data_IF_142692465299
#
_entry.id   IF_142692465299
#
_cell.length_a   1.000
_cell.length_b   1.000
_cell.length_c   1.000
_cell.angle_alpha   90.00
_cell.angle_beta   90.00
_cell.angle_gamma   90.00
#
_symmetry.space_group_name_H-M   'P 1'
#
loop_
_entity.id
_entity.type
_entity.pdbx_description
1 polymer ?
#
# COMPACT_ATOMS: atom_id res chain seq x y z
N UNK A 1 0.13 -25.17 1.24
CA UNK A 1 0.98 -24.39 2.00
C UNK A 1 0.58 -23.68 3.05
N UNK A 2 1.30 -23.16 4.29
CA UNK A 2 1.01 -22.29 5.26
C UNK A 2 2.38 -21.14 5.29
N UNK A 3 2.97 -21.26 4.16
CA UNK A 3 3.42 -19.69 4.52
C UNK A 3 2.59 -18.73 3.07
N UNK A 4 2.33 -17.48 3.76
CA UNK A 4 1.51 -16.75 2.98
C UNK A 4 2.28 -15.39 2.87
N UNK A 5 2.06 -14.65 2.04
CA UNK A 5 2.97 -13.40 1.77
C UNK A 5 2.00 -11.94 1.86
N UNK A 6 2.66 -11.15 2.75
CA UNK A 6 1.94 -9.69 3.16
C UNK A 6 2.58 -8.66 2.86
N UNK A 7 2.60 -8.20 1.49
CA UNK A 7 3.21 -7.64 0.86
C UNK A 7 2.68 -5.82 1.25
N UNK A 8 3.90 -5.11 1.20
CA UNK A 8 3.80 -3.92 1.55
C UNK A 8 3.90 -2.92 0.16
N UNK A 9 2.92 -2.35 -0.15
CA UNK A 9 2.54 -1.69 -1.35
C UNK A 9 3.94 -0.35 -1.17
N UNK A 10 4.19 0.25 -0.50
CA UNK A 10 5.17 1.31 -0.25
C UNK A 10 6.66 0.58 -0.86
N UNK A 11 6.83 -0.37 0.05
CA UNK A 11 8.47 -1.43 -0.97
C UNK A 11 8.90 -1.54 -1.80
N UNK A 12 7.40 -2.14 -2.24
CA UNK A 12 7.19 -2.84 -3.81
C UNK A 12 7.32 -2.02 -4.62
N UNK A 13 6.59 -0.54 -4.76
CA UNK A 13 6.66 0.55 -5.51
C UNK A 13 8.41 1.21 -5.66
N UNK A 14 8.92 1.23 -4.28
CA UNK A 14 10.40 1.65 -3.93
C UNK A 14 11.16 0.43 -5.08
N UNK A 15 10.81 -0.64 -4.66
CA UNK A 15 11.53 -2.05 -5.72
C UNK A 15 11.25 -1.80 -7.45
N UNK A 16 9.90 -1.36 -7.63
CA UNK A 16 9.68 -1.19 -8.80
C UNK A 16 10.55 -0.24 -9.66
N UNK A 17 10.83 0.51 -9.05
CA UNK A 17 11.47 1.94 -9.29
C UNK A 17 13.13 1.64 -9.40
N UNK A 18 13.69 0.85 -8.52
CA UNK A 18 15.30 0.27 -8.53
C UNK A 18 15.51 -0.51 -9.63
N UNK A 19 14.28 -1.44 -10.31
CA UNK A 19 14.73 -2.68 -10.78
C UNK A 19 14.35 -2.54 -11.97
N UNK A 20 13.03 -1.49 -12.39
CA UNK A 20 12.43 -1.60 -13.65
C UNK A 20 11.21 -2.13 -13.96
N UNK A 21 10.98 -2.88 -12.91
CA UNK A 21 9.45 -3.79 -13.04
C UNK A 21 8.20 -2.69 -12.50
N UNK A 22 7.47 -3.76 -12.54
CA UNK A 22 5.72 -3.14 -12.48
C UNK A 22 5.32 -3.42 -11.56
N UNK A 23 4.90 -2.60 -10.46
CA UNK A 23 3.85 -2.75 -9.22
C UNK A 23 2.93 -4.22 -9.12
N UNK A 24 2.12 -4.29 -10.32
CA UNK A 24 0.88 -5.04 -10.38
C UNK A 24 1.50 -6.33 -10.71
N UNK A 25 2.51 -5.98 -11.70
CA UNK A 25 3.21 -7.74 -12.22
C UNK A 25 3.77 -8.43 -10.82
N UNK A 26 4.49 -7.70 -9.77
CA UNK A 26 5.49 -7.70 -8.91
C UNK A 26 3.88 -8.61 -7.48
N UNK A 27 2.87 -7.58 -7.65
CA UNK A 27 1.57 -8.53 -6.66
C UNK A 27 0.99 -10.08 -7.22
N UNK A 28 1.03 -9.67 -9.22
CA UNK A 28 0.68 -10.79 -9.43
C UNK A 28 1.12 -12.43 -9.32
N UNK A 29 2.53 -11.93 -8.89
CA UNK A 29 3.81 -13.31 -8.50
C UNK A 29 3.29 -14.00 -7.70
N UNK A 30 2.69 -13.21 -6.41
CA UNK A 30 2.31 -13.89 -4.87
C UNK A 30 0.74 -14.39 -5.00
N UNK A 31 -0.23 -14.49 -6.50
CA UNK A 31 -1.32 -14.99 -6.45
C UNK A 31 -1.43 -16.50 -5.81
N UNK A 32 -2.82 -16.84 -5.13
CA UNK A 32 -3.26 -17.44 -4.32
C UNK A 32 -2.64 -18.02 -3.01
N UNK A 33 -1.09 -16.97 -2.50
CA UNK A 33 -0.84 -16.46 -1.24
C UNK A 33 -1.21 -15.16 -0.50
N UNK A 34 -1.51 -14.36 -1.28
CA UNK A 34 -1.55 -13.03 -0.43
C UNK A 34 -3.03 -13.11 0.39
N UNK A 35 -2.42 -12.52 1.52
CA UNK A 35 -3.45 -12.77 3.13
C UNK A 35 -3.95 -11.35 3.03
N UNK A 36 -3.07 -10.29 3.04
CA UNK A 36 -3.15 -9.06 3.88
C UNK A 36 -2.13 -7.85 3.07
N UNK A 37 -2.38 -6.77 3.10
CA UNK A 37 -1.36 -5.75 2.37
C UNK A 37 -1.11 -4.59 3.23
N UNK A 38 0.23 -4.03 3.78
CA UNK A 38 0.34 -2.82 4.31
C UNK A 38 0.44 -2.31 3.28
N UNK A 39 -0.50 -0.68 3.68
CA UNK A 39 -0.41 0.33 2.75
C UNK A 39 0.24 1.39 3.08
N UNK A 40 1.47 1.71 2.64
CA UNK A 40 2.43 2.70 3.48
C UNK A 40 2.66 3.50 1.49
N UNK A 41 2.80 4.98 2.35
CA UNK A 41 3.69 5.58 0.71
C UNK A 41 5.09 5.88 1.22
N UNK A 42 5.56 6.19 0.18
CA UNK A 42 6.88 5.85 0.01
C UNK A 42 6.96 6.96 -0.95
N UNK A 43 8.52 7.64 -1.16
CA UNK A 43 9.17 8.41 -2.09
C UNK A 43 10.95 7.67 -2.69
N UNK A 44 10.81 7.32 -3.71
CA UNK A 44 12.01 6.88 -4.29
C UNK A 44 13.33 7.15 -3.33
N UNK A 45 13.63 5.79 -2.67
CA UNK A 45 14.86 5.94 -1.51
C UNK A 45 14.95 5.79 -0.04
N UNK A 46 13.30 6.20 0.23
CA UNK A 46 12.65 6.80 1.48
C UNK A 46 11.55 5.72 1.83
N UNK A 47 11.35 4.84 2.59
CA UNK A 47 10.56 4.14 2.95
C UNK A 47 9.63 4.31 3.97
N UNK A 48 9.41 5.27 4.71
CA UNK A 48 8.89 5.86 5.75
C UNK A 48 8.71 7.05 5.95
N UNK A 49 8.11 7.96 7.00
CA UNK A 49 7.60 9.06 7.12
C UNK A 49 7.10 10.02 6.14
N UNK A 50 6.45 9.86 5.26
CA UNK A 50 5.77 10.05 4.03
C UNK A 50 4.37 10.71 4.14
N UNK A 51 4.11 11.63 4.32
CA UNK A 51 2.55 11.70 4.24
C UNK A 51 1.81 11.08 3.51
N UNK A 52 0.95 10.42 3.15
CA UNK A 52 -0.22 10.09 2.10
C UNK A 52 -0.91 11.19 1.24
N UNK A 53 -0.45 10.83 0.22
CA UNK A 53 -0.73 11.55 -1.52
C UNK A 53 0.30 12.54 -1.64
N UNK A 54 1.65 12.31 -0.73
CA UNK A 54 2.69 12.84 -1.52
C UNK A 54 3.93 12.33 -1.92
N UNK A 55 3.76 11.29 -2.26
CA UNK A 55 4.45 10.70 -2.52
C UNK A 55 4.48 9.46 -3.49
N UNK A 56 4.82 8.53 -4.18
CA UNK A 56 5.06 8.21 -5.93
C UNK A 56 3.98 6.78 -5.60
N UNK A 57 3.61 5.94 -4.52
CA UNK A 57 2.37 5.08 -4.49
C UNK A 57 1.26 4.99 -5.23
N UNK A 58 1.50 4.38 -6.13
CA UNK A 58 -0.27 4.58 -6.85
C UNK A 58 -1.31 3.45 -6.08
N UNK A 59 -1.73 4.20 -5.18
CA UNK A 59 -2.68 3.38 -4.18
C UNK A 59 -4.21 2.59 -5.08
N UNK A 60 -4.18 3.57 -5.65
CA UNK A 60 -5.85 2.80 -6.93
C UNK A 60 -5.26 1.72 -7.45
N UNK A 61 -4.24 1.84 -7.96
CA UNK A 61 -3.38 0.37 -9.02
C UNK A 61 -3.33 -0.51 -8.14
N UNK A 62 -2.49 -0.54 -6.72
CA UNK A 62 -2.44 -1.04 -6.09
C UNK A 62 -3.15 -2.07 -5.21
N UNK A 63 -4.41 -1.07 -4.81
CA UNK A 63 -5.70 -1.93 -3.98
C UNK A 63 -6.50 -2.63 -5.25
N UNK A 64 -6.43 -2.16 -6.44
CA UNK A 64 -7.45 -2.72 -7.42
C UNK A 64 -6.44 -3.69 -7.47
N UNK A 65 -5.29 -4.30 -7.69
CA UNK A 65 -4.49 -5.36 -8.03
C UNK A 65 -5.03 -6.56 -6.85
N UNK A 66 -4.57 -5.90 -6.02
CA UNK A 66 -4.73 -6.74 -4.65
C UNK A 66 -6.61 -7.77 -4.23
N UNK A 67 -7.35 -6.53 -4.69
CA UNK A 67 -8.42 -6.91 -4.28
C UNK A 67 -8.59 -8.01 -5.72
N UNK A 68 -8.65 -7.75 -6.97
CA UNK A 68 -8.51 -8.87 -7.92
C UNK A 68 -8.02 -10.09 -7.27
N UNK A 69 -6.59 -9.95 -6.64
CA UNK A 69 -5.81 -10.82 -6.29
C UNK A 69 -6.50 -11.82 -4.92
N UNK A 70 -7.73 -11.38 -4.52
CA UNK A 70 -8.68 -11.84 -3.15
C UNK A 70 -8.17 -11.50 -1.72
N UNK A 71 -7.21 -10.11 -1.99
CA UNK A 71 -7.09 -9.84 -0.39
C UNK A 71 -8.25 -9.13 -0.20
N UNK A 72 -8.16 -8.66 1.00
CA UNK A 72 -9.56 -7.97 1.58
C UNK A 72 -9.01 -7.66 3.22
N UNK A 73 -8.12 -8.09 3.95
CA UNK A 73 -7.36 -7.29 4.84
C UNK A 73 -5.53 -5.94 4.64
N UNK A 74 -6.62 -5.05 4.59
CA UNK A 74 -5.65 -3.81 4.31
C UNK A 74 -4.91 -2.57 5.85
N UNK A 75 -3.89 -2.77 6.10
CA UNK A 75 -3.57 -2.26 7.29
C UNK A 75 -2.82 -1.00 6.50
N UNK A 76 -3.19 0.30 6.95
CA UNK A 76 -2.24 1.77 6.86
C UNK A 76 -1.42 2.11 8.03
N UNK A 77 -0.09 1.53 7.27
CA UNK A 77 1.19 1.41 8.09
C UNK A 77 1.00 3.63 8.04
N UNK A 78 1.45 4.41 9.38
CA UNK A 78 1.63 5.31 10.12
C UNK A 78 2.74 5.77 10.37
N UNK A 79 3.68 6.52 9.95
CA UNK A 79 4.61 7.24 11.18
C UNK A 79 4.28 8.17 11.86
N UNK A 80 4.41 8.33 13.13
CA UNK A 80 4.18 9.31 13.85
C UNK A 80 6.10 9.71 13.59
N UNK A 81 5.89 11.13 13.13
CA UNK A 81 6.89 11.75 13.07
C UNK A 81 7.26 13.21 14.05
N UNK A 82 6.67 13.15 15.26
CA UNK A 82 6.52 14.32 16.12
C UNK A 82 5.86 15.51 15.98
N UNK A 83 4.81 15.34 14.95
CA UNK A 83 4.11 15.90 14.22
C UNK A 83 2.55 16.61 15.25
N UNK A 84 2.35 18.01 15.43
CA UNK A 84 1.35 17.73 16.40
C UNK A 84 -0.44 17.74 16.16
N UNK A 85 -0.44 17.63 14.41
CA UNK A 85 -1.57 17.30 14.54
C UNK A 85 -1.64 15.99 13.47
N UNK A 86 -0.95 14.75 13.99
CA UNK A 86 -1.08 13.38 14.08
C UNK A 86 -2.02 12.94 13.88
N UNK A 87 -2.86 13.59 14.51
CA UNK A 87 -4.59 13.08 14.69
C UNK A 87 -5.27 12.94 13.24
N UNK A 88 -4.73 14.08 12.60
CA UNK A 88 -5.57 14.53 11.72
C UNK A 88 -4.99 13.99 10.61
N UNK A 89 -3.53 13.85 10.55
CA UNK A 89 -2.65 13.15 9.14
C UNK A 89 -3.30 12.02 9.31
N UNK A 90 -3.05 10.82 10.43
CA UNK A 90 -3.76 9.87 10.40
C UNK A 90 -4.95 9.21 9.96
N UNK A 91 -6.51 10.38 10.42
CA UNK A 91 -7.26 10.47 10.11
C UNK A 91 -7.71 10.85 8.07
N UNK A 92 -6.50 11.60 7.58
CA UNK A 92 -6.80 11.71 6.16
C UNK A 92 -5.87 10.59 5.73
N UNK A 93 -5.04 9.87 5.74
CA UNK A 93 -4.57 8.62 5.52
C UNK A 93 -5.25 7.29 5.35
N UNK A 94 -6.34 6.89 6.51
CA UNK A 94 -7.25 6.75 6.33
C UNK A 94 -8.34 6.95 5.82
N UNK A 95 -9.13 8.21 5.80
CA UNK A 95 -10.05 8.50 5.03
C UNK A 95 -9.66 8.03 3.14
N UNK A 96 -7.80 8.61 3.03
CA UNK A 96 -8.11 8.17 1.41
C UNK A 96 -7.94 6.53 1.49
N UNK A 97 -7.54 5.74 1.73
CA UNK A 97 -7.22 4.44 1.68
C UNK A 97 -9.41 4.35 1.57
N UNK A 98 -9.64 4.19 2.83
CA UNK A 98 -11.24 3.38 2.74
C UNK A 98 -12.10 4.23 1.16
N UNK A 99 -11.67 5.31 0.74
CA UNK A 99 -12.61 6.10 -0.28
C UNK A 99 -11.72 4.86 -1.27
N UNK A 100 -10.78 4.57 -1.52
CA UNK A 100 -10.75 3.60 -2.44
C UNK A 100 -10.98 2.11 -2.50
N UNK A 101 -10.83 1.99 -1.34
CA UNK A 101 -11.45 0.58 -1.06
C UNK A 101 -12.74 0.45 -1.24
N UNK A 102 -13.83 1.54 -0.68
CA UNK A 102 -15.35 1.43 -0.94
C UNK A 102 -15.88 1.47 -2.79
N UNK A 103 -14.90 1.87 -3.74
CA UNK A 103 -15.24 1.72 -4.98
C UNK A 103 -14.88 0.45 -5.32
N UNK A 104 -14.50 -0.53 -4.57
CA UNK A 104 -13.78 -1.50 -5.50
C UNK A 104 -14.85 -2.56 -5.81
N UNK A 105 -15.60 -3.71 -6.76
CA UNK A 105 -16.13 -4.32 -6.79
C UNK A 105 -16.55 -5.65 -5.34
N UNK A 106 -17.71 -5.72 -5.20
CA UNK A 106 -17.99 -7.06 -4.50
C UNK A 106 -17.42 -7.68 -4.92
#
# INVERSE_FOLDING_TARGET
TYLNVYPDLGNITNAAKTYGTLVAGDLRTGKGHLVAMHLKETVPGKFREIPFGTGHVDFEEGIAVAWELGVRKFVTEFWYTGNTEWEEDLADARGRMAAILDRQPE
#
